data_IF_910389734554
#
_entry.id   IF_910389734554
#
_cell.length_a   1.000
_cell.length_b   1.000
_cell.length_c   1.000
_cell.angle_alpha   90.00
_cell.angle_beta   90.00
_cell.angle_gamma   90.00
#
_symmetry.space_group_name_H-M   'P 1'
#
loop_
_entity.id
_entity.type
_entity.pdbx_description
1 polymer ?
#
# COMPACT_ATOMS: atom_id res chain seq x y z
N UNK A 1 -4.17 5.35 22.90
CA UNK A 1 -3.05 5.18 23.43
C UNK A 1 -1.51 5.48 21.84
N UNK A 2 -0.29 5.89 22.09
CA UNK A 2 0.34 5.87 21.46
C UNK A 2 1.19 4.33 20.58
N UNK A 3 0.55 3.86 20.06
CA UNK A 3 1.22 2.75 19.27
C UNK A 3 2.07 3.33 18.72
N UNK A 4 3.09 3.08 19.01
CA UNK A 4 4.60 3.44 18.03
C UNK A 4 5.44 2.54 17.69
N UNK A 5 5.96 2.10 16.51
CA UNK A 5 6.34 0.99 16.53
C UNK A 5 7.99 1.79 16.12
N UNK A 6 8.96 1.12 16.65
CA UNK A 6 10.25 1.18 16.27
C UNK A 6 11.43 0.07 16.34
N UNK A 7 12.00 0.19 15.35
CA UNK A 7 12.70 -1.01 15.18
C UNK A 7 14.39 -0.22 14.59
N UNK A 8 15.43 -0.51 15.43
CA UNK A 8 17.06 -0.77 14.67
C UNK A 8 17.03 -1.18 13.39
N UNK A 9 17.13 -1.05 12.25
CA UNK A 9 17.40 -2.15 11.58
C UNK A 9 19.09 -2.29 11.42
N UNK A 10 19.46 -3.40 10.58
CA UNK A 10 20.88 -3.50 11.19
C UNK A 10 22.03 -2.99 9.88
N UNK A 11 21.30 -2.03 9.13
CA UNK A 11 22.47 -0.86 8.02
C UNK A 11 21.41 0.44 8.48
N UNK A 12 22.22 1.63 8.10
CA UNK A 12 21.30 3.10 7.92
C UNK A 12 20.44 3.03 7.06
N UNK A 13 20.81 2.42 5.95
CA UNK A 13 19.83 2.12 4.67
C UNK A 13 18.52 1.62 5.98
N UNK A 14 17.08 1.90 5.63
CA UNK A 14 16.02 1.22 5.98
C UNK A 14 15.59 1.03 4.61
N UNK A 15 15.16 -0.58 4.35
CA UNK A 15 14.43 -1.31 3.57
C UNK A 15 13.03 -1.50 3.90
N UNK A 16 12.48 -1.33 2.81
CA UNK A 16 10.58 -1.22 3.06
C UNK A 16 10.28 -2.48 1.79
N UNK A 17 9.19 -2.98 2.23
CA UNK A 17 8.81 -3.58 1.04
C UNK A 17 7.35 -3.35 0.98
N UNK A 18 6.14 -3.43 0.08
CA UNK A 18 5.38 -2.38 -0.56
C UNK A 18 4.77 -3.98 -0.98
N UNK A 19 3.49 -4.64 -0.16
CA UNK A 19 2.35 -5.38 -1.09
C UNK A 19 1.17 -4.47 -0.87
N UNK A 20 0.26 -4.83 -2.17
CA UNK A 20 -0.94 -4.36 -2.06
C UNK A 20 -1.77 -4.66 -3.22
N UNK A 21 -3.73 -4.59 -2.06
CA UNK A 21 -4.47 -5.02 -3.16
C UNK A 21 -4.53 -6.76 -3.74
N UNK A 22 -4.30 -7.40 -2.14
CA UNK A 22 -4.20 -8.62 -2.68
C UNK A 22 -5.62 -9.24 -3.21
N UNK A 23 -6.61 -8.79 -2.60
CA UNK A 23 -8.21 -8.83 -2.85
C UNK A 23 -8.82 -10.30 -2.27
N UNK A 24 -8.37 -10.86 -1.36
CA UNK A 24 -8.53 -12.12 -1.19
C UNK A 24 -9.94 -12.44 -0.94
N UNK A 25 -10.08 -14.00 -1.10
CA UNK A 25 -11.79 -13.70 -0.71
C UNK A 25 -12.17 -15.10 0.26
N UNK A 26 -12.94 -15.05 0.85
CA UNK A 26 -13.59 -16.31 1.93
C UNK A 26 -13.39 -18.09 0.74
N UNK A 27 -13.31 -17.55 -0.17
CA UNK A 27 -13.05 -18.80 -0.92
C UNK A 27 -11.84 -18.90 -2.05
N UNK A 28 -11.13 -19.33 -1.78
CA UNK A 28 -9.51 -19.62 -2.20
C UNK A 28 -10.06 -19.94 -3.98
N UNK A 29 -11.00 -20.61 -4.36
CA UNK A 29 -11.26 -20.84 -5.69
C UNK A 29 -12.12 -20.05 -6.27
N UNK A 30 -12.46 -18.73 -5.78
CA UNK A 30 -12.68 -17.45 -6.38
C UNK A 30 -11.54 -16.83 -7.53
N UNK A 31 -12.34 -16.32 -8.30
CA UNK A 31 -11.15 -15.68 -9.26
C UNK A 31 -11.69 -13.64 -8.77
N UNK A 32 -10.84 -12.95 -9.13
CA UNK A 32 -11.25 -11.61 -9.65
C UNK A 32 -11.06 -11.20 -11.28
N UNK A 33 -11.72 -10.73 -11.69
CA UNK A 33 -11.94 -10.69 -13.34
C UNK A 33 -10.81 -11.85 -14.29
N UNK A 34 -10.72 -12.78 -14.27
CA UNK A 34 -10.48 -13.80 -14.65
C UNK A 34 -9.13 -14.57 -13.79
N UNK A 35 -8.65 -14.02 -12.72
CA UNK A 35 -7.39 -14.28 -11.69
C UNK A 35 -7.49 -14.73 -9.98
N UNK A 36 -6.85 -15.61 -10.10
CA UNK A 36 -7.07 -16.58 -8.83
C UNK A 36 -6.44 -15.61 -8.09
N UNK A 37 -7.06 -15.23 -7.23
CA UNK A 37 -6.22 -13.96 -5.84
C UNK A 37 -5.40 -14.18 -5.37
N UNK A 38 -5.73 -15.84 -4.53
CA UNK A 38 -4.92 -16.50 -3.86
C UNK A 38 -3.91 -17.16 -4.18
N UNK A 39 -3.80 -17.51 -5.59
CA UNK A 39 -2.71 -18.10 -6.34
C UNK A 39 -1.82 -16.89 -6.39
N UNK A 40 -2.18 -16.01 -6.93
CA UNK A 40 -1.47 -14.82 -7.39
C UNK A 40 -0.92 -14.51 -6.10
N UNK A 41 -1.15 -13.84 -5.17
CA UNK A 41 -0.85 -13.35 -3.96
C UNK A 41 0.65 -14.32 -3.54
N UNK A 42 -0.14 -15.80 -3.48
CA UNK A 42 0.91 -16.82 -3.10
C UNK A 42 2.07 -16.84 -3.75
N UNK A 43 2.07 -16.75 -5.39
CA UNK A 43 2.94 -16.63 -6.28
C UNK A 43 3.92 -15.13 -5.83
N UNK A 44 3.45 -14.05 -5.99
CA UNK A 44 4.32 -13.08 -5.45
C UNK A 44 4.91 -13.22 -3.97
N UNK A 45 4.20 -13.46 -3.33
CA UNK A 45 4.64 -13.93 -1.87
C UNK A 45 6.20 -15.08 -2.38
N UNK A 46 5.96 -16.29 -3.02
CA UNK A 46 7.22 -17.03 -3.67
C UNK A 46 8.35 -16.23 -4.01
N UNK A 47 7.79 -15.36 -4.76
CA UNK A 47 8.86 -14.61 -5.93
C UNK A 47 9.94 -13.85 -4.49
N UNK A 48 8.70 -13.19 -3.62
CA UNK A 48 9.49 -12.00 -2.88
C UNK A 48 10.43 -12.61 -1.89
N UNK A 49 9.97 -14.51 -1.59
CA UNK A 49 11.01 -15.11 -0.55
C UNK A 49 12.11 -15.39 -1.41
N UNK A 50 12.23 -15.44 -2.87
CA UNK A 50 13.72 -15.98 -3.60
C UNK A 50 14.32 -15.02 -4.28
N UNK A 51 13.70 -13.50 -3.93
CA UNK A 51 14.95 -12.07 -4.07
C UNK A 51 15.38 -12.12 -3.38
N UNK A 52 17.05 -11.86 -3.21
CA UNK A 52 17.94 -11.28 -2.16
C UNK A 52 17.50 -10.29 -1.48
N UNK A 53 16.86 -9.53 -1.68
CA UNK A 53 16.27 -7.95 -1.01
C UNK A 53 16.17 -8.25 0.71
N UNK A 54 17.30 -8.17 1.31
CA UNK A 54 16.49 -8.08 2.97
C UNK A 54 16.03 -6.87 3.18
N UNK A 55 14.82 -6.75 3.57
CA UNK A 55 13.91 -5.76 4.05
C UNK A 55 13.49 -5.73 5.70
N UNK A 56 13.55 -4.55 6.27
CA UNK A 56 13.15 -4.66 7.55
C UNK A 56 11.69 -4.28 8.00
N UNK A 57 11.04 -4.33 7.14
CA UNK A 57 9.50 -4.61 7.68
C UNK A 57 8.79 -4.63 6.33
N UNK A 58 7.44 -4.94 6.41
CA UNK A 58 6.27 -4.87 5.25
C UNK A 58 5.69 -3.56 5.42
N UNK A 59 4.80 -3.36 4.23
CA UNK A 59 3.59 -2.40 4.13
C UNK A 59 3.00 -2.66 3.73
N UNK A 60 1.63 -3.29 3.63
CA UNK A 60 0.40 -3.89 3.32
C UNK A 60 -0.56 -3.10 2.83
N UNK A 61 -0.98 -2.26 2.00
CA UNK A 61 -1.26 -0.95 1.30
C UNK A 61 -2.77 -0.80 1.21
N UNK A 62 -3.38 -2.01 1.94
CA UNK A 62 -4.79 -1.97 1.57
C UNK A 62 -4.95 -2.72 0.69
N UNK A 63 -7.30 -2.59 0.65
CA UNK A 63 -7.74 -4.00 -0.23
C UNK A 63 -7.28 -5.55 -0.04
N UNK A 64 -6.90 -5.79 0.82
CA UNK A 64 -6.46 -6.89 1.46
C UNK A 64 -7.68 -7.72 1.22
N UNK A 65 -8.74 -7.72 1.62
CA UNK A 65 -9.60 -8.55 1.52
C UNK A 65 -10.96 -8.18 0.51
N UNK A 66 -11.42 -8.47 -0.63
CA UNK A 66 -12.43 -8.15 -1.60
C UNK A 66 -14.44 -8.21 -1.04
N UNK A 67 -14.26 -9.32 0.05
CA UNK A 67 -15.43 -9.98 0.13
C UNK A 67 -15.67 -9.42 1.93
N UNK A 68 -15.00 -8.76 2.36
CA UNK A 68 -14.91 -8.34 3.78
C UNK A 68 -14.94 -9.47 5.12
N UNK A 69 -14.47 -11.08 4.44
CA UNK A 69 -14.64 -11.88 4.87
C UNK A 69 -13.53 -11.86 6.61
N UNK A 70 -14.44 -12.79 7.74
CA UNK A 70 -13.42 -13.09 8.40
C UNK A 70 -11.83 -14.26 8.04
N UNK A 71 -12.59 -15.20 6.97
CA UNK A 71 -11.82 -15.88 6.95
C UNK A 71 -10.64 -15.22 5.99
N UNK A 72 -10.78 -14.67 4.91
CA UNK A 72 -10.23 -13.71 4.18
C UNK A 72 -8.76 -12.81 5.05
N UNK A 73 -9.44 -12.43 5.80
CA UNK A 73 -8.21 -11.49 6.83
C UNK A 73 -7.69 -12.54 7.40
N UNK A 74 -8.10 -13.79 8.01
CA UNK A 74 -6.55 -14.79 8.72
C UNK A 74 -6.28 -15.55 7.83
N UNK A 75 -6.65 -15.75 6.71
CA UNK A 75 -5.92 -16.04 5.46
C UNK A 75 -4.52 -15.17 5.05
N UNK A 76 -4.92 -13.97 4.87
CA UNK A 76 -3.27 -12.83 4.43
C UNK A 76 -3.18 -12.98 5.96
N UNK A 77 -2.95 -13.17 6.75
CA UNK A 77 -1.95 -13.06 8.33
C UNK A 77 -1.40 -14.56 8.09
N UNK A 78 -1.98 -15.73 7.87
CA UNK A 78 -1.22 -17.03 7.22
C UNK A 78 -0.83 -16.81 6.27
N UNK A 79 -0.70 -16.36 5.63
CA UNK A 79 0.12 -16.18 4.07
C UNK A 79 1.25 -15.43 4.35
N UNK A 80 0.96 -13.86 4.94
CA UNK A 80 2.27 -13.05 5.26
C UNK A 80 3.17 -13.66 5.82
N UNK A 81 2.77 -14.59 6.91
CA UNK A 81 4.01 -15.35 8.02
C UNK A 81 5.04 -15.71 7.27
N UNK A 82 5.53 -16.25 6.43
CA UNK A 82 6.86 -16.38 5.99
C UNK A 82 7.39 -15.93 5.80
N UNK A 83 7.23 -14.46 5.45
CA UNK A 83 8.19 -13.82 4.96
C UNK A 83 9.07 -13.13 7.07
N UNK A 84 8.46 -13.83 7.84
CA UNK A 84 9.07 -13.23 8.89
C UNK A 84 9.80 -11.79 9.14
N UNK A 85 9.26 -11.20 9.00
CA UNK A 85 9.02 -9.33 8.84
C UNK A 85 8.10 -9.05 9.74
N UNK A 86 8.03 -7.76 10.37
CA UNK A 86 6.85 -7.31 10.97
C UNK A 86 5.74 -6.86 9.55
N UNK A 87 4.76 -6.73 9.75
CA UNK A 87 3.59 -6.03 8.46
C UNK A 87 2.80 -4.93 9.06
N UNK A 88 3.13 -4.24 8.76
CA UNK A 88 1.98 -3.10 8.82
C UNK A 88 1.09 -2.70 7.48
N UNK A 89 -0.28 -2.13 8.30
CA UNK A 89 -1.48 -2.23 7.31
C UNK A 89 -1.62 -1.05 7.23
N UNK A 90 -3.05 -0.73 6.55
CA UNK A 90 -3.90 0.17 6.21
C UNK A 90 -5.21 -0.02 5.26
N UNK A 91 -5.88 0.24 5.64
CA UNK A 91 -7.20 -0.16 5.19
C UNK A 91 -7.39 0.76 3.30
N UNK A 92 -7.62 -0.44 2.27
CA UNK A 92 -8.11 0.31 1.21
C UNK A 92 -10.22 0.12 1.28
N UNK A 93 -10.52 0.65 0.41
CA UNK A 93 -12.05 0.80 -0.06
C UNK A 93 -12.77 -0.83 -0.04
N UNK A 94 -12.31 -1.63 -0.36
CA UNK A 94 -12.81 -3.07 -0.16
C UNK A 94 -12.65 -3.60 1.19
N UNK A 95 -11.80 -2.98 1.81
CA UNK A 95 -11.58 -3.73 3.29
C UNK A 95 -12.70 -2.80 4.42
N UNK A 96 -13.01 -3.73 5.47
CA UNK A 96 -13.96 -3.56 6.52
C UNK A 96 -12.86 -3.50 7.78
N UNK A 97 -12.95 -2.41 7.98
CA UNK A 97 -12.29 -1.51 9.27
C UNK A 97 -12.06 -2.50 10.40
N UNK A 98 -13.63 -2.79 11.24
CA UNK A 98 -13.68 -3.45 12.09
C UNK A 98 -13.09 -5.20 12.43
N UNK A 99 -13.35 -5.83 10.97
CA UNK A 99 -12.62 -6.78 11.30
C UNK A 99 -10.77 -7.45 10.97
N UNK A 100 -10.60 -5.73 10.09
CA UNK A 100 -9.08 -5.73 10.67
C UNK A 100 -8.41 -5.71 11.52
N UNK A 101 -8.99 -4.80 12.55
CA UNK A 101 -8.35 -4.41 13.62
C UNK A 101 -9.14 -5.60 14.59
N UNK A 102 -9.97 -6.84 14.27
CA UNK A 102 -10.15 -7.35 15.05
C UNK A 102 -8.88 -8.72 14.80
N UNK A 103 -8.44 -9.13 13.01
CA UNK A 103 -7.88 -9.78 12.83
C UNK A 103 -6.44 -9.76 12.71
N UNK A 104 -5.79 -8.58 12.10
CA UNK A 104 -4.48 -7.87 11.97
C UNK A 104 -3.87 -7.24 13.06
N UNK A 105 -4.30 -7.92 14.26
CA UNK A 105 -3.45 -7.13 15.46
C UNK A 105 -2.68 -8.11 16.40
N UNK A 106 -2.12 -9.31 15.40
CA UNK A 106 -1.69 -10.19 16.44
C UNK A 106 0.11 -10.79 15.30
N UNK A 107 1.08 -11.21 15.93
CA UNK A 107 2.58 -11.04 15.41
C UNK A 107 1.87 -12.25 14.01
N UNK A 108 2.82 -12.25 12.86
CA UNK A 108 3.59 -10.89 12.59
C UNK A 108 3.24 -9.69 12.27
N UNK A 109 1.66 -9.62 12.42
CA UNK A 109 0.78 -8.72 11.69
C UNK A 109 0.98 -7.37 13.11
N UNK A 110 1.53 -5.65 13.13
CA UNK A 110 0.98 -4.58 13.92
C UNK A 110 0.21 -4.13 13.43
N UNK A 111 -0.35 -3.07 14.49
CA UNK A 111 -1.70 -2.68 14.31
C UNK A 111 -1.20 -0.73 14.06
N UNK A 112 0.22 -0.93 14.61
CA UNK A 112 0.86 0.98 14.48
C UNK A 112 1.31 1.32 13.60
N UNK A 113 0.39 2.50 13.18
CA UNK A 113 0.35 3.71 11.68
C UNK A 113 1.11 4.97 11.92
N UNK A 114 2.16 4.50 12.96
CA UNK A 114 3.71 5.38 13.25
C UNK A 114 4.65 4.47 13.44
N UNK A 115 6.06 4.23 12.45
CA UNK A 115 6.91 3.87 12.44
C UNK A 115 8.40 4.76 12.53
N UNK A 116 9.13 4.59 13.58
CA UNK A 116 10.21 4.98 13.71
C UNK A 116 11.51 4.33 13.42
N UNK A 117 11.89 4.15 12.12
CA UNK A 117 13.05 3.14 11.70
C UNK A 117 14.21 3.46 11.76
N UNK A 118 14.81 2.79 12.31
CA UNK A 118 16.63 3.43 12.39
C UNK A 118 16.81 4.72 13.04
N UNK A 119 17.85 5.74 12.77
CA UNK A 119 17.87 6.95 13.40
C UNK A 119 17.28 7.94 12.14
N UNK A 120 17.09 7.90 11.15
CA UNK A 120 16.86 9.12 10.19
C UNK A 120 15.62 8.71 9.57
N UNK A 121 14.26 7.93 9.97
CA UNK A 121 13.32 7.85 9.13
C UNK A 121 11.74 7.62 9.68
N UNK A 122 11.02 8.48 9.81
CA UNK A 122 9.31 7.93 10.37
C UNK A 122 8.77 7.47 9.05
N UNK A 123 7.70 6.34 8.96
CA UNK A 123 6.56 5.99 8.19
C UNK A 123 5.29 6.52 8.84
N UNK A 124 4.71 7.08 8.25
CA UNK A 124 3.01 7.50 8.84
C UNK A 124 2.18 6.41 7.90
N UNK A 125 1.31 5.92 8.15
CA UNK A 125 0.04 5.28 7.75
C UNK A 125 -1.06 5.65 7.88
N UNK A 126 -2.06 6.65 7.11
CA UNK A 126 -3.18 7.41 6.86
C UNK A 126 -4.31 6.14 6.49
N UNK A 127 -5.50 6.22 7.06
CA UNK A 127 -6.46 6.00 6.50
C UNK A 127 -7.11 7.15 6.30
N UNK A 128 -7.67 6.46 4.99
CA UNK A 128 -8.00 7.47 3.94
C UNK A 128 -9.42 6.67 3.06
N UNK A 129 -9.89 6.04 3.60
CA UNK A 129 -11.38 4.80 3.67
C UNK A 129 -12.24 5.62 3.77
N UNK A 130 -13.41 5.51 2.76
CA UNK A 130 -14.21 6.40 3.57
C UNK A 130 -15.34 5.22 3.31
N UNK A 131 -16.30 4.83 4.35
CA UNK A 131 -16.47 3.37 4.36
C UNK A 131 -18.13 3.54 2.99
N UNK A 132 -18.17 2.50 2.41
CA UNK A 132 -18.89 1.67 1.33
C UNK A 132 -18.65 3.02 -0.25
N UNK A 133 -18.12 3.40 -0.70
CA UNK A 133 -17.43 4.09 -1.81
C UNK A 133 -16.13 3.96 -2.16
N UNK A 134 -15.80 4.06 -3.21
CA UNK A 134 -14.41 3.68 -3.70
C UNK A 134 -13.24 4.84 -4.05
N UNK A 135 -14.15 6.32 -3.54
CA UNK A 135 -13.01 7.03 -3.42
C UNK A 135 -12.30 7.61 -2.11
N UNK A 136 -11.12 8.32 -1.54
CA UNK A 136 -10.56 8.13 -0.50
C UNK A 136 -10.84 9.70 -0.07
N UNK A 137 -10.83 9.73 1.19
CA UNK A 137 -10.64 11.11 1.74
C UNK A 137 -10.23 11.10 3.56
N UNK A 138 -9.09 11.93 3.53
CA UNK A 138 -8.86 12.14 4.84
C UNK A 138 -9.38 12.70 6.12
N UNK A 139 -10.04 12.42 6.78
CA UNK A 139 -10.72 13.36 7.99
C UNK A 139 -10.27 14.13 8.65
N UNK A 140 -10.33 14.78 9.21
CA UNK A 140 -9.75 16.23 10.03
C UNK A 140 -8.86 15.82 10.87
N UNK A 141 -9.33 14.33 11.57
CA UNK A 141 -8.86 13.71 12.74
C UNK A 141 -7.42 12.96 12.10
N UNK A 142 -7.41 12.29 10.89
CA UNK A 142 -6.04 11.87 10.25
C UNK A 142 -5.21 13.22 9.84
N UNK A 143 -6.04 14.26 9.38
CA UNK A 143 -4.82 15.51 8.67
C UNK A 143 -4.45 15.97 10.90
N UNK A 144 -4.95 16.38 11.27
CA UNK A 144 -4.24 16.56 12.70
C UNK A 144 -3.56 15.57 13.27
N UNK A 145 -3.42 14.76 12.95
CA UNK A 145 -2.72 13.34 13.74
C UNK A 145 -1.45 13.14 12.68
N UNK A 146 -1.66 13.17 11.72
CA UNK A 146 -0.13 13.58 10.41
C UNK A 146 0.68 14.76 10.83
N UNK A 147 -0.27 15.86 10.94
CA UNK A 147 0.28 17.00 11.47
C UNK A 147 1.47 17.01 12.71
N UNK A 148 0.56 16.32 13.75
CA UNK A 148 1.23 16.15 14.77
C UNK A 148 2.42 14.78 14.77
N UNK A 149 2.12 13.92 13.87
CA UNK A 149 3.64 12.94 14.19
C UNK A 149 4.42 13.33 13.15
N UNK A 150 4.63 14.47 12.07
CA UNK A 150 5.47 15.24 11.82
C UNK A 150 6.00 16.27 12.47
N UNK A 151 5.49 17.14 13.73
CA UNK A 151 6.00 17.87 14.61
C UNK A 151 6.68 17.53 15.62
N UNK A 152 5.90 15.65 16.02
CA UNK A 152 6.87 14.89 17.19
C UNK A 152 8.24 14.83 16.82
N UNK A 153 8.41 14.60 15.59
CA UNK A 153 9.89 14.05 14.94
C UNK A 153 10.68 15.15 13.62
N UNK A 154 10.65 16.25 13.86
CA UNK A 154 11.18 16.88 12.69
C UNK A 154 12.56 16.85 12.18
N UNK A 155 13.12 16.08 13.00
CA UNK A 155 14.57 15.64 12.58
C UNK A 155 14.78 14.23 11.83
N UNK A 156 13.70 13.47 11.49
CA UNK A 156 13.17 12.57 10.68
C UNK A 156 13.20 12.52 9.49
N UNK A 157 13.54 12.52 8.52
CA UNK A 157 12.80 11.92 7.13
C UNK A 157 11.43 11.24 7.37
N UNK A 158 10.12 12.25 6.28
CA UNK A 158 8.99 10.95 6.41
C UNK A 158 8.50 10.58 4.95
N UNK A 159 8.14 9.32 5.22
CA UNK A 159 7.52 8.28 4.27
C UNK A 159 6.26 8.64 4.75
N UNK A 160 5.15 9.40 4.04
CA UNK A 160 3.95 8.92 3.89
C UNK A 160 2.55 8.07 3.17
N UNK A 161 2.01 7.19 4.08
CA UNK A 161 1.48 6.25 3.18
C UNK A 161 -0.28 6.18 3.15
N UNK A 162 -0.83 5.83 2.56
CA UNK A 162 -1.75 6.17 2.22
C UNK A 162 -2.57 5.25 1.01
N UNK A 163 -3.90 4.76 0.95
CA UNK A 163 -4.15 3.40 -0.07
C UNK A 163 -4.83 4.36 -1.24
N UNK A 164 -5.48 5.75 -1.37
CA UNK A 164 -6.09 6.51 -2.49
C UNK A 164 -4.80 7.27 -3.24
N UNK A 165 -4.92 6.57 -4.53
CA UNK A 165 -4.01 8.17 -5.27
C UNK A 165 -3.83 9.78 -5.30
N UNK A 166 -3.20 10.40 -6.00
CA UNK A 166 -2.70 11.46 -5.66
C UNK A 166 -2.70 11.79 -7.18
N UNK A 167 -1.61 11.29 -7.91
CA UNK A 167 -1.77 11.72 -9.30
C UNK A 167 -2.88 10.93 -10.37
N UNK A 168 -3.22 11.72 -11.24
CA UNK A 168 -4.11 11.46 -12.09
C UNK A 168 -3.59 10.00 -12.65
N UNK A 169 -4.31 9.25 -12.81
CA UNK A 169 -3.98 7.93 -14.07
C UNK A 169 -4.06 8.25 -15.44
N UNK A 170 -4.65 9.39 -15.54
CA UNK A 170 -5.28 9.80 -17.32
C UNK A 170 -6.51 8.31 -17.81
N UNK A 171 -7.22 7.98 -16.76
CA UNK A 171 -8.45 7.02 -16.84
C UNK A 171 -9.75 7.93 -16.38
N UNK A 172 -10.25 8.26 -16.71
CA UNK A 172 -11.52 9.20 -16.41
C UNK A 172 -12.26 7.86 -15.80
N UNK A 173 -12.24 6.83 -15.60
CA UNK A 173 -13.23 6.11 -14.68
C UNK A 173 -12.49 5.75 -13.20
N UNK A 174 -11.23 5.65 -13.27
CA UNK A 174 -10.53 5.52 -11.90
C UNK A 174 -10.18 7.03 -10.98
N UNK A 175 -9.69 7.56 -12.12
CA UNK A 175 -9.87 8.88 -11.62
C UNK A 175 -10.71 9.81 -10.69
N UNK A 176 -11.79 9.21 -11.31
CA UNK A 176 -13.05 9.21 -9.84
C UNK A 176 -12.88 8.80 -8.26
N UNK A 177 -12.10 8.12 -8.27
CA UNK A 177 -11.54 7.07 -6.97
C UNK A 177 -10.32 7.71 -6.34
N UNK A 178 -9.76 8.92 -6.53
CA UNK A 178 -9.16 9.56 -5.91
C UNK A 178 -9.03 9.84 -5.15
N UNK A 179 -7.82 10.90 -3.85
CA UNK A 179 -8.03 11.09 -3.41
C UNK A 179 -8.94 12.77 -2.93
N UNK A 180 -10.08 12.66 -2.54
CA UNK A 180 -10.72 14.03 -2.80
C UNK A 180 -10.62 15.20 -1.83
N UNK A 181 -9.55 15.42 -0.98
CA UNK A 181 -9.38 16.22 -0.32
C UNK A 181 -8.08 16.45 -0.66
N UNK A 182 -7.36 16.39 -1.29
CA UNK A 182 -5.80 16.37 -1.96
C UNK A 182 -5.19 17.38 -1.13
N UNK A 183 -6.38 18.77 -1.36
CA UNK A 183 -5.49 19.94 -1.40
C UNK A 183 -5.22 20.26 -0.03
N UNK A 184 -6.24 19.81 0.85
CA UNK A 184 -6.19 20.21 2.09
C UNK A 184 -5.23 19.46 2.88
N UNK A 185 -4.36 17.95 2.38
CA UNK A 185 -3.27 17.20 2.60
C UNK A 185 -2.20 17.71 2.40
N UNK A 186 -2.00 18.36 1.04
CA UNK A 186 -1.11 19.59 0.40
C UNK A 186 -0.84 20.42 1.43
N UNK A 187 -1.50 20.89 1.94
CA UNK A 187 -1.66 22.25 2.85
C UNK A 187 -1.17 21.73 4.63
N UNK A 188 -1.40 20.66 5.10
CA UNK A 188 -0.68 20.13 5.71
C UNK A 188 0.79 19.78 5.84
N UNK A 189 1.02 19.04 4.57
CA UNK A 189 2.36 18.80 4.12
C UNK A 189 3.28 19.37 3.65
N UNK A 190 2.77 20.75 3.76
CA UNK A 190 3.32 22.23 2.81
C UNK A 190 4.34 23.00 4.05
N UNK A 191 3.57 22.62 5.48
CA UNK A 191 3.99 23.32 6.77
C UNK A 191 4.92 22.14 7.17
N UNK A 192 6.04 21.36 6.37
CA UNK A 192 6.84 20.63 6.90
C UNK A 192 7.85 20.34 6.12
N UNK A 193 9.05 20.56 6.19
CA UNK A 193 10.44 20.42 4.89
C UNK A 193 11.08 18.40 5.17
N UNK A 194 10.31 17.77 5.94
CA UNK A 194 11.01 16.80 6.35
C UNK A 194 9.75 15.34 5.60
N UNK A 195 9.16 15.45 4.77
CA UNK A 195 8.52 14.79 4.02
C UNK A 195 9.34 14.74 2.71
N UNK A 196 9.58 13.71 2.35
CA UNK A 196 10.42 12.83 1.14
C UNK A 196 9.72 12.27 0.26
N UNK A 197 8.44 11.68 0.46
CA UNK A 197 7.78 10.78 0.01
C UNK A 197 6.14 10.30 0.32
N UNK A 198 5.60 9.79 -0.64
CA UNK A 198 4.15 9.82 -0.43
C UNK A 198 3.90 8.38 -1.59
N UNK A 199 3.44 7.54 -0.99
CA UNK A 199 3.68 5.84 -1.23
C UNK A 199 1.89 5.84 -1.33
N UNK A 200 1.42 4.82 -2.24
CA UNK A 200 0.34 4.35 -2.68
C UNK A 200 -0.14 3.12 -2.93
N UNK A 201 -1.40 2.43 -3.21
CA UNK A 201 -1.91 1.38 -4.10
C UNK A 201 -3.33 1.83 -4.82
N UNK A 202 -4.26 1.00 -4.44
CA UNK A 202 -5.63 1.24 -5.36
C UNK A 202 -5.67 0.95 -7.07
N UNK A 203 -4.66 2.02 -7.47
CA UNK A 203 -4.74 1.66 -8.89
C UNK A 203 -4.39 0.64 -9.52
N UNK A 204 -3.82 0.07 -8.95
CA UNK A 204 -3.30 -1.12 -9.83
C UNK A 204 -1.92 -1.10 -10.58
N UNK A 205 -1.33 -0.26 -10.22
CA UNK A 205 -0.42 0.28 -11.70
C UNK A 205 0.54 1.26 -10.87
N UNK A 206 2.00 0.86 -11.76
CA UNK A 206 3.15 1.29 -11.31
C UNK A 206 3.43 2.61 -11.50
N UNK A 207 3.61 3.70 -10.81
CA UNK A 207 3.69 4.86 -10.83
C UNK A 207 4.87 5.35 -9.99
N UNK A 208 5.49 6.05 -10.65
CA UNK A 208 7.19 7.15 -9.72
C UNK A 208 7.05 8.17 -10.77
N UNK A 209 6.28 9.30 -10.01
CA UNK A 209 6.22 10.94 -9.99
C UNK A 209 6.51 11.48 -9.23
N UNK A 210 5.87 12.83 -9.29
CA UNK A 210 6.30 13.99 -8.25
C UNK A 210 4.59 14.25 -8.16
N UNK A 211 4.01 14.85 -7.42
CA UNK A 211 2.89 15.67 -6.55
C UNK A 211 3.00 16.45 -5.64
N UNK A 212 3.04 17.73 -5.95
CA UNK A 212 3.47 19.02 -5.32
C UNK A 212 4.91 19.18 -4.85
N UNK A 213 5.94 18.20 -5.76
CA UNK A 213 7.38 18.51 -5.12
C UNK A 213 7.49 17.45 -4.20
N UNK A 214 6.90 16.40 -3.89
CA UNK A 214 6.85 15.02 -3.28
C UNK A 214 7.47 14.07 -4.12
N UNK A 215 7.99 13.23 -3.93
CA UNK A 215 8.57 11.90 -4.74
C UNK A 215 7.08 11.22 -4.34
N UNK A 216 6.74 10.27 -5.32
CA UNK A 216 5.06 10.05 -5.11
C UNK A 216 5.08 8.63 -6.13
N UNK A 217 4.78 7.63 -5.33
CA UNK A 217 5.12 6.35 -6.33
C UNK A 217 3.55 5.67 -5.76
N UNK A 218 2.99 4.77 -6.94
CA UNK A 218 2.34 3.64 -6.86
C UNK A 218 2.67 2.72 -7.11
N UNK A 219 2.32 1.37 -6.29
CA UNK A 219 2.58 -0.17 -6.50
C UNK A 219 1.78 -1.00 -7.37
N UNK A 220 2.12 -1.76 -8.02
CA UNK A 220 1.15 -2.63 -8.72
C UNK A 220 0.72 -3.71 -8.15
N UNK A 221 -0.83 -3.98 -8.02
CA UNK A 221 -1.30 -4.99 -7.62
C UNK A 221 -0.56 -6.49 -6.95
N UNK A 222 -1.01 -7.06 -6.10
CA UNK A 222 -0.96 -8.40 -6.71
C UNK A 222 -1.78 -9.56 -6.84
N UNK A 223 -2.67 -8.85 -7.79
CA UNK A 223 -3.63 -9.70 -8.55
C UNK A 223 -3.42 -8.67 -9.71
N UNK A 224 -4.73 -8.38 -10.23
CA UNK A 224 -5.13 -7.72 -11.60
C UNK A 224 -4.66 -6.58 -11.54
N UNK A 225 -4.32 -5.80 -12.83
CA UNK A 225 -3.65 -4.66 -13.03
C UNK A 225 -4.51 -3.84 -13.65
N UNK A 226 -4.98 -2.58 -14.05
CA UNK A 226 -5.52 -1.78 -14.84
C UNK A 226 -4.65 -1.38 -15.87
N UNK A 227 -5.30 -0.84 -16.39
CA UNK A 227 -4.77 -0.24 -18.10
C UNK A 227 -4.44 1.25 -17.78
N UNK A 228 -3.43 1.90 -17.81
CA UNK A 228 -3.23 3.23 -17.52
C UNK A 228 -4.06 4.15 -19.17
N UNK A 229 -4.06 5.38 -18.89
CA UNK A 229 -4.62 5.97 -20.27
C UNK A 229 -5.75 5.67 -20.77
N UNK A 230 -6.58 5.24 -20.03
CA UNK A 230 -8.08 4.73 -20.74
C UNK A 230 -9.31 4.94 -20.07
N UNK A 231 -10.16 5.76 -20.55
CA UNK A 231 -11.33 6.65 -20.51
C UNK A 231 -12.58 5.91 -19.54
N UNK A 232 -12.30 4.14 -20.29
CA UNK A 232 -13.17 3.55 -19.34
C UNK A 232 -12.37 2.07 -18.83
N UNK A 233 -13.11 1.79 -18.39
CA UNK A 233 -12.51 0.48 -17.22
C UNK A 233 -11.92 -0.59 -18.67
N UNK A 234 -10.67 -0.73 -17.92
CA UNK A 234 -9.98 -1.77 -19.20
C UNK A 234 -9.02 -2.38 -17.99
N UNK A 235 -8.28 -3.76 -18.53
CA UNK A 235 -7.73 -4.58 -17.69
C UNK A 235 -6.52 -4.09 -18.06
N UNK A 236 -5.33 -4.52 -17.84
CA UNK A 236 -3.30 -5.13 -18.33
C UNK A 236 -3.10 -5.99 -18.74
N UNK A 237 -2.39 -6.70 -19.17
CA UNK A 237 -1.92 -7.97 -19.01
C UNK A 237 -0.44 -8.11 -18.41
N UNK A 238 -0.46 -7.05 -17.93
CA UNK A 238 1.31 -7.10 -16.88
C UNK A 238 0.88 -7.92 -15.52
N UNK A 239 1.97 -8.48 -15.14
CA UNK A 239 1.90 -9.64 -13.89
C UNK A 239 1.87 -8.92 -12.88
N UNK A 240 1.71 -9.39 -11.64
CA UNK A 240 1.44 -9.23 -10.28
C UNK A 240 2.51 -8.75 -9.95
N UNK A 241 2.97 -7.64 -9.03
CA UNK A 241 4.04 -7.56 -8.46
C UNK A 241 3.92 -6.49 -7.08
N UNK A 242 5.02 -6.10 -6.75
CA UNK A 242 5.46 -5.77 -5.26
C UNK A 242 6.73 -4.22 -5.43
N UNK A 243 6.90 -3.47 -4.90
CA UNK A 243 7.88 -2.63 -4.58
C UNK A 243 8.45 -2.95 -3.70
N UNK A 244 10.00 -2.65 -4.05
CA UNK A 244 10.98 -2.52 -2.64
C UNK A 244 11.75 -0.83 -2.67
N UNK A 245 11.90 -0.82 -1.59
CA UNK A 245 11.88 0.22 -1.19
C UNK A 245 13.55 0.40 -0.59
N UNK A 246 14.40 1.69 -0.72
CA UNK A 246 15.62 2.04 0.04
C UNK A 246 15.71 3.10 0.24
N UNK A 247 15.24 3.33 1.75
CA UNK A 247 15.09 5.13 2.51
C UNK A 247 16.57 5.05 3.30
N UNK A 248 17.32 6.25 2.49
CA UNK A 248 18.82 6.85 2.42
C UNK A 248 19.06 7.53 4.25
N UNK A 249 19.65 7.87 4.84
CA UNK A 249 20.11 8.47 6.12
C UNK A 249 20.15 10.38 5.34
N UNK A 250 20.06 10.50 4.14
CA UNK A 250 20.09 12.00 3.60
C UNK A 250 18.77 11.94 3.29
N UNK A 251 18.13 11.19 3.14
CA UNK A 251 16.57 11.55 2.98
C UNK A 251 15.73 10.79 1.34
N UNK A 252 17.06 10.58 0.79
CA UNK A 252 16.69 10.09 -0.77
C UNK A 252 16.17 8.57 -0.58
N UNK A 253 15.17 8.31 -1.54
CA UNK A 253 14.11 7.29 -1.65
C UNK A 253 14.74 6.84 -3.04
N UNK A 254 15.49 5.28 -2.56
CA UNK A 254 15.45 4.84 -3.75
C UNK A 254 14.30 3.46 -3.91
N UNK A 255 14.04 3.37 -5.27
CA UNK A 255 12.77 2.11 -5.20
C UNK A 255 12.96 1.41 -6.55
N UNK A 256 12.07 0.26 -6.52
CA UNK A 256 12.08 -0.66 -7.65
C UNK A 256 10.35 -1.65 -7.99
N UNK A 257 10.07 -1.47 -8.59
CA UNK A 257 9.09 -2.36 -9.29
C UNK A 257 9.48 -3.83 -9.41
N UNK A 258 8.84 -4.79 -8.61
CA UNK A 258 9.00 -6.03 -9.51
C UNK A 258 7.78 -6.82 -9.58
N UNK A 259 7.98 -8.17 -10.15
CA UNK A 259 6.71 -8.38 -11.15
C UNK A 259 7.09 -10.08 -11.05
N UNK A 260 6.09 -11.05 -10.99
CA UNK A 260 6.09 -12.35 -10.83
C UNK A 260 6.32 -12.51 -12.90
N UNK A 261 7.79 -13.34 -13.00
CA UNK A 261 8.94 -14.04 -13.86
C UNK A 261 7.74 -14.47 -15.52
N UNK A 262 6.54 -15.31 -14.72
CA UNK A 262 6.54 -15.93 -15.77
C UNK A 262 4.87 -15.50 -15.92
N UNK A 263 4.57 -15.25 -17.02
CA UNK A 263 3.25 -15.03 -17.25
C UNK A 263 2.01 -15.63 -17.43
N UNK A 264 1.59 -15.97 -16.26
CA UNK A 264 0.98 -16.71 -16.11
C UNK A 264 -0.21 -16.42 -15.29
N UNK A 265 -0.87 -15.35 -15.12
CA UNK A 265 -2.18 -14.58 -14.68
C UNK A 265 -2.32 -13.48 -15.51
N UNK A 266 -3.10 -13.93 -16.34
CA UNK A 266 -4.10 -13.30 -16.94
C UNK A 266 -5.30 -13.10 -17.32
N UNK A 267 -5.87 -11.55 -16.63
CA UNK A 267 -6.88 -11.55 -16.50
C UNK A 267 -8.33 -11.52 -17.72
N UNK A 268 -9.52 -11.68 -17.63
CA UNK A 268 -10.57 -11.65 -18.17
C UNK A 268 -10.83 -10.51 -18.91
N UNK A 269 -10.58 -10.11 -20.59
CA UNK A 269 -10.12 -8.79 -21.31
C UNK A 269 -11.52 -8.63 -21.53
N UNK A 270 -12.92 -9.53 -21.39
CA UNK A 270 -13.96 -8.73 -21.59
C UNK A 270 -14.87 -8.40 -21.05
N UNK A 271 -14.24 -8.26 -19.39
CA UNK A 271 -15.34 -7.84 -18.11
C UNK A 271 -15.05 -6.16 -18.73
N UNK A 272 -16.22 -5.49 -18.08
CA UNK A 272 -16.78 -4.04 -18.22
C UNK A 272 -16.41 -3.37 -17.03
N UNK A 273 -16.21 -3.96 -15.58
CA UNK A 273 -16.04 -3.56 -14.40
C UNK A 273 -16.04 -4.40 -13.52
N UNK A 274 -16.21 -4.01 -12.06
CA UNK A 274 -16.19 -4.50 -10.97
C UNK A 274 -16.53 -4.11 -9.59
#
# INVERSE_FOLDING_TARGET
>A
MNNRFENEPASEVVKLLQITDPHLFKDTSKDLLGINTHESFSQVLKEIQAESFDYDVVLATGDLVQDSSDEGYLRFVEMVKPLNKSVFWLPGNHDFQPKMVEHLSQSPINASKHLLLGKHWQVILLDSQVFGVPHGELSAYQLDWLKTKLSENPARHSLVVLHHHLLPTNSAWLDQHNLRNAHEFSEVLAQFNNVKGILYGHIHQEVDGYWQGYQTMATPATCIQFKPDSNHFALDTLQPGWREIELHPDGRIETRVKRIKQKIFLPNMEEEGY
#
